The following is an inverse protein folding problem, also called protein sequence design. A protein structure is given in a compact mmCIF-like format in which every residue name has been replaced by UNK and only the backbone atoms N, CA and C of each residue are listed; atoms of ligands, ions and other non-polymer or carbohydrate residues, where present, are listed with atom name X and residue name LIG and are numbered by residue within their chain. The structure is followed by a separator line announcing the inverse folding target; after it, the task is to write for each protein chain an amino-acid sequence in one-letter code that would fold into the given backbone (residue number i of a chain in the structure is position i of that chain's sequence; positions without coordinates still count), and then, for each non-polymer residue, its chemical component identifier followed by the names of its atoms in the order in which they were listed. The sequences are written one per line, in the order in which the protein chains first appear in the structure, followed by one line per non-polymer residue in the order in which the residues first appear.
data_IF_183286682929
#
_entry.id   IF_183286682929
#
_cell.length_a   1.000
_cell.length_b   1.000
_cell.length_c   1.000
_cell.angle_alpha   90.00
_cell.angle_beta   90.00
_cell.angle_gamma   90.00
#
_symmetry.space_group_name_H-M   'P 1'
#
loop_
_entity.id
_entity.type
_entity.pdbx_description
1 polymer ?
#
# COMPACT_ATOMS: atom_id res chain seq x y z
N UNK A 1 5.03 -21.19 3.02
CA UNK A 1 4.90 -21.46 1.73
C UNK A 1 3.66 -21.57 1.45
N UNK A 2 3.53 -20.70 0.86
CA UNK A 2 1.92 -20.05 0.13
C UNK A 2 1.34 -21.43 -0.42
N UNK A 3 0.13 -21.12 -0.44
CA UNK A 3 -0.36 -22.64 -0.92
C UNK A 3 -1.55 -22.44 -1.62
N UNK A 4 -2.52 -21.54 -1.80
CA UNK A 4 -3.13 -21.05 -2.70
C UNK A 4 -2.90 -19.35 -2.76
N UNK A 5 -3.38 -18.85 -3.78
CA UNK A 5 -3.33 -17.27 -4.90
C UNK A 5 -4.00 -17.01 -3.39
N UNK A 6 -5.17 -16.99 -2.84
CA UNK A 6 -6.21 -16.62 -1.20
C UNK A 6 -5.25 -16.31 -0.53
N UNK A 7 -4.08 -17.03 -0.29
CA UNK A 7 -2.75 -16.61 0.73
C UNK A 7 -1.94 -15.72 0.56
N UNK A 8 -2.14 -15.13 -0.95
CA UNK A 8 -1.47 -13.79 -1.12
C UNK A 8 -1.95 -12.54 -1.37
N UNK A 9 -3.60 -12.74 -0.80
CA UNK A 9 -4.18 -11.45 -1.05
C UNK A 9 -4.10 -10.90 0.47
N UNK A 10 -4.04 -9.86 0.79
CA UNK A 10 -4.37 -8.87 1.78
C UNK A 10 -2.32 -8.26 1.94
N UNK A 11 -2.46 -7.99 3.42
CA UNK A 11 -0.98 -7.46 3.67
C UNK A 11 0.00 -6.48 2.87
N UNK A 12 -1.00 -5.99 2.09
CA UNK A 12 -0.62 -4.78 1.16
C UNK A 12 0.10 -3.53 1.82
N UNK A 13 1.47 -3.09 1.11
CA UNK A 13 2.20 -2.33 2.06
C UNK A 13 1.43 -0.91 2.19
N UNK A 14 1.60 -0.35 3.39
CA UNK A 14 1.47 0.92 4.03
C UNK A 14 2.31 2.16 3.26
N UNK A 15 3.20 2.76 2.18
CA UNK A 15 3.54 3.87 2.02
C UNK A 15 3.14 5.59 1.83
N UNK A 16 4.29 5.98 2.25
CA UNK A 16 4.29 7.48 2.67
C UNK A 16 3.75 8.23 1.39
N UNK A 17 3.05 9.19 0.59
CA UNK A 17 3.18 9.69 -0.14
C UNK A 17 4.54 10.85 0.08
N UNK A 18 5.33 11.13 -1.00
CA UNK A 18 6.98 11.84 -1.07
C UNK A 18 6.22 13.30 -1.67
N UNK A 19 5.52 13.31 -2.11
CA UNK A 19 4.73 14.79 -3.10
C UNK A 19 3.35 14.99 -2.96
N UNK A 20 3.45 16.13 -2.24
CA UNK A 20 2.18 16.59 -1.71
C UNK A 20 2.20 17.99 -2.07
N UNK A 21 1.18 18.53 -3.04
CA UNK A 21 1.13 19.89 -3.07
C UNK A 21 0.84 20.35 -1.64
N UNK A 22 1.12 22.20 -2.01
CA UNK A 22 0.75 23.00 -0.59
C UNK A 22 2.00 22.48 0.73
N UNK A 23 1.85 23.52 1.37
CA UNK A 23 3.41 23.53 2.21
C UNK A 23 2.30 22.64 3.71
N UNK A 24 2.78 21.41 4.19
CA UNK A 24 2.01 20.76 5.18
C UNK A 24 2.84 19.88 5.78
N UNK A 25 2.52 19.82 7.14
CA UNK A 25 3.51 18.47 8.04
C UNK A 25 2.56 17.51 7.97
N UNK A 26 1.51 17.36 7.63
CA UNK A 26 1.04 15.93 7.37
C UNK A 26 1.28 14.86 6.75
N UNK A 27 1.29 13.63 7.66
CA UNK A 27 2.20 12.49 7.09
C UNK A 27 0.65 11.71 6.57
N UNK A 28 0.31 11.51 5.36
CA UNK A 28 -0.28 11.09 4.46
C UNK A 28 0.37 9.30 4.19
N UNK A 29 -0.42 8.32 4.31
CA UNK A 29 0.11 6.63 4.44
C UNK A 29 -0.83 6.22 2.90
N UNK A 30 -0.48 5.84 1.83
CA UNK A 30 -1.62 5.14 1.16
C UNK A 30 -1.23 3.35 1.12
N UNK A 31 -2.14 2.80 1.12
CA UNK A 31 -1.88 1.56 1.24
C UNK A 31 -2.11 0.92 -0.11
N UNK A 32 -1.32 0.15 -0.87
CA UNK A 32 -1.19 -0.20 -2.24
C UNK A 32 -1.67 -1.42 -2.28
N UNK A 33 -3.24 -1.69 -3.02
CA UNK A 33 -3.85 -2.46 -2.69
C UNK A 33 -4.28 -3.05 -4.17
N UNK A 34 -3.24 -2.36 -5.31
CA UNK A 34 -3.36 -2.97 -6.47
C UNK A 34 -1.91 -3.63 -6.55
N UNK A 35 -0.85 -4.08 -5.56
CA UNK A 35 -0.13 -5.20 -5.02
C UNK A 35 -0.76 -6.64 -4.77
N UNK A 36 -2.02 -7.00 -4.49
CA UNK A 36 -2.63 -8.60 -4.30
C UNK A 36 -2.77 -8.53 -6.11
N UNK A 37 -2.30 -9.74 -5.61
CA UNK A 37 -3.03 -10.75 -7.19
C UNK A 37 -4.31 -10.37 -7.52
N UNK A 38 -4.48 -10.05 -8.96
CA UNK A 38 -5.14 -9.72 -9.97
C UNK A 38 -5.95 -11.26 -10.94
#
# INVERSE_FOLDING_TARGET
MYKTIEDCVGNTPLVRLKRMPGATSNVILVKLEGNNPA
#
